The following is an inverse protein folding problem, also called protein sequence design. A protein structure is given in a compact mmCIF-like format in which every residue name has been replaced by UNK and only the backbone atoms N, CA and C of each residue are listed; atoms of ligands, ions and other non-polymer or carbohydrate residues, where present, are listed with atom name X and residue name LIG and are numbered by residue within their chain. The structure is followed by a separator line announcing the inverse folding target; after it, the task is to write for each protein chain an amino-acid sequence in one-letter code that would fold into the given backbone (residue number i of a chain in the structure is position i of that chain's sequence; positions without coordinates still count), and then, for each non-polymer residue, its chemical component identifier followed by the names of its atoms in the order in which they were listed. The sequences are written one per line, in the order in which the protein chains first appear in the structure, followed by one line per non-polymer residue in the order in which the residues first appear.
data_IF_983079800274
#
_entry.id   IF_983079800274
#
_cell.length_a   1.000
_cell.length_b   1.000
_cell.length_c   1.000
_cell.angle_alpha   90.00
_cell.angle_beta   90.00
_cell.angle_gamma   90.00
#
_symmetry.space_group_name_H-M   'P 1'
#
loop_
_entity.id
_entity.type
_entity.pdbx_description
1 polymer ?
#
# COMPACT_ATOMS: atom_id res chain seq x y z
N UNK A 1 -17.47 27.57 14.05
CA UNK A 1 -15.95 26.80 13.95
C UNK A 1 -17.43 25.60 13.17
N UNK A 2 -16.91 25.36 11.91
CA UNK A 2 -17.64 23.91 11.40
C UNK A 2 -16.77 22.63 11.87
N UNK A 3 -17.11 21.93 12.47
CA UNK A 3 -16.70 20.84 12.63
C UNK A 3 -17.20 20.05 11.30
N UNK A 4 -16.51 19.91 10.58
CA UNK A 4 -16.33 19.00 9.46
C UNK A 4 -15.66 18.67 10.41
N UNK A 5 -16.42 16.98 10.49
CA UNK A 5 -15.67 15.47 10.58
C UNK A 5 -15.59 15.11 9.95
N UNK A 6 -13.81 14.86 9.51
CA UNK A 6 -13.63 14.48 7.62
C UNK A 6 -14.52 12.74 7.64
N UNK A 7 -13.82 12.68 6.41
CA UNK A 7 -14.67 11.32 5.82
C UNK A 7 -13.68 9.90 6.33
N UNK A 8 -13.02 10.39 6.85
CA UNK A 8 -12.17 8.84 7.68
C UNK A 8 -12.09 9.46 9.27
N UNK A 9 -12.72 10.28 9.86
CA UNK A 9 -12.97 10.90 11.00
C UNK A 9 -12.92 9.44 11.81
N UNK A 10 -12.27 9.56 13.16
CA UNK A 10 -12.47 8.21 14.60
C UNK A 10 -12.06 7.20 13.41
N UNK A 11 -11.29 6.81 12.10
CA UNK A 11 -10.15 5.47 11.80
C UNK A 11 -8.90 5.87 11.50
N UNK A 12 -8.47 4.53 11.86
CA UNK A 12 -6.81 4.47 12.01
C UNK A 12 -6.73 3.63 10.64
N UNK A 13 -5.54 3.90 10.31
CA UNK A 13 -5.15 3.49 8.54
C UNK A 13 -3.30 3.05 9.01
N UNK A 14 -2.90 1.84 8.69
CA UNK A 14 -1.49 1.34 9.07
C UNK A 14 -0.85 1.38 7.54
N UNK A 15 0.01 2.38 7.22
CA UNK A 15 0.36 2.25 5.58
C UNK A 15 1.86 2.15 5.85
N UNK A 16 2.07 0.54 5.18
CA UNK A 16 3.66 0.32 4.61
C UNK A 16 4.41 1.09 3.78
N UNK A 17 5.40 1.45 4.22
CA UNK A 17 6.17 2.10 2.69
C UNK A 17 5.60 3.43 2.91
N UNK A 18 5.77 3.84 3.99
CA UNK A 18 4.79 5.37 4.08
C UNK A 18 6.11 6.69 3.74
N UNK A 19 7.21 5.98 3.57
CA UNK A 19 8.50 7.08 4.01
C UNK A 19 8.28 7.88 2.85
N UNK A 20 7.95 7.69 1.50
CA UNK A 20 8.33 8.87 0.89
C UNK A 20 6.83 8.44 -0.44
N UNK A 21 7.26 8.85 -1.89
CA UNK A 21 6.14 8.53 -2.74
C UNK A 21 4.73 8.14 -2.53
N UNK A 22 4.09 7.07 -3.04
CA UNK A 22 2.79 6.97 -3.23
C UNK A 22 1.81 6.99 -1.63
N UNK A 23 3.12 5.78 -0.99
CA UNK A 23 2.72 5.68 0.55
C UNK A 23 2.74 6.97 1.56
N UNK A 24 3.89 7.95 1.00
CA UNK A 24 3.47 9.46 1.80
C UNK A 24 2.30 10.08 1.48
N UNK A 25 1.88 10.13 0.42
CA UNK A 25 0.87 10.88 -0.46
C UNK A 25 -0.45 10.30 0.32
N UNK A 26 -0.41 9.29 0.06
CA UNK A 26 -2.19 8.49 1.20
C UNK A 26 -2.10 8.72 2.54
N UNK A 27 -0.65 8.51 3.34
CA UNK A 27 -0.47 9.35 4.41
C UNK A 27 -1.25 10.39 4.95
N UNK A 28 -0.83 11.50 4.45
CA UNK A 28 -0.48 12.79 4.17
C UNK A 28 -2.80 12.99 3.75
N UNK A 29 -3.09 12.47 2.70
CA UNK A 29 -4.22 12.67 2.78
C UNK A 29 -5.30 11.78 3.41
N UNK A 30 -4.87 10.62 3.98
CA UNK A 30 -5.59 9.49 5.16
C UNK A 30 -5.66 10.72 6.63
N UNK A 31 -4.70 11.75 6.90
CA UNK A 31 -4.72 12.50 7.93
C UNK A 31 -5.44 13.67 7.76
N UNK A 32 -5.43 13.91 6.43
CA UNK A 32 -5.84 15.37 6.40
C UNK A 32 -7.56 15.32 6.33
N UNK A 33 -8.13 13.52 5.93
CA UNK A 33 -9.69 13.37 6.34
C UNK A 33 -9.70 12.95 7.53
N UNK A 34 -9.15 13.06 8.26
CA UNK A 34 -9.48 13.17 9.80
C UNK A 34 -9.00 11.52 10.34
N UNK A 35 -8.37 10.61 9.87
CA UNK A 35 -7.93 9.62 10.72
C UNK A 35 -6.62 9.70 11.24
N UNK A 36 -6.54 8.82 12.10
CA UNK A 36 -4.62 8.36 12.72
C UNK A 36 -4.61 7.61 11.62
N UNK A 37 -2.83 8.17 11.87
CA UNK A 37 -1.95 7.53 10.42
C UNK A 37 -0.36 6.50 10.89
N UNK A 38 -0.63 5.61 11.18
CA UNK A 38 0.66 4.94 11.40
C UNK A 38 1.42 4.34 10.08
N UNK A 39 2.56 5.40 9.96
CA UNK A 39 3.51 5.06 9.07
C UNK A 39 4.48 4.52 9.33
N UNK A 40 4.81 3.57 8.43
CA UNK A 40 5.68 2.45 8.66
C UNK A 40 6.63 2.27 7.34
N UNK A 41 7.80 2.14 7.68
CA UNK A 41 8.74 2.01 6.41
C UNK A 41 10.14 1.04 7.11
N UNK A 42 11.40 0.95 6.54
CA UNK A 42 12.57 0.66 6.94
C UNK A 42 13.23 1.76 7.19
N UNK A 43 13.16 3.03 6.81
CA UNK A 43 14.09 4.00 7.15
C UNK A 43 13.17 5.18 8.06
N UNK A 44 13.83 5.01 9.51
CA UNK A 44 13.71 6.18 10.45
C UNK A 44 13.48 7.65 10.04
N UNK A 45 13.97 8.18 9.26
CA UNK A 45 14.12 9.70 8.91
C UNK A 45 12.70 9.72 7.80
N UNK A 46 12.63 8.89 6.81
CA UNK A 46 11.83 9.06 6.03
C UNK A 46 10.66 8.88 6.52
N UNK A 47 10.04 8.06 7.68
CA UNK A 47 8.51 7.89 8.57
C UNK A 47 8.52 9.29 8.82
N UNK A 48 9.74 9.55 9.94
CA UNK A 48 9.56 10.75 10.80
C UNK A 48 9.01 11.73 10.31
N UNK A 49 9.76 11.97 9.02
CA UNK A 49 10.06 13.75 7.84
C UNK A 49 8.03 13.45 7.65
N UNK A 50 7.57 11.83 7.21
CA UNK A 50 5.86 12.01 6.83
C UNK A 50 5.38 12.39 7.92
N UNK A 51 5.42 12.01 9.41
CA UNK A 51 4.68 12.24 10.28
C UNK A 51 4.63 13.42 10.85
N UNK A 52 6.12 14.21 10.13
CA UNK A 52 6.13 15.79 10.76
C UNK A 52 5.26 16.41 9.75
N UNK A 53 5.50 16.50 8.65
CA UNK A 53 4.20 16.65 7.44
C UNK A 53 2.59 16.83 8.23
N UNK A 54 2.32 15.51 8.38
CA UNK A 54 0.78 15.14 8.79
C UNK A 54 0.51 16.04 10.06
N UNK A 55 1.38 15.99 11.08
CA UNK A 55 1.20 16.86 12.09
C UNK A 55 1.02 18.43 12.08
N UNK A 56 2.03 19.36 11.31
CA UNK A 56 2.21 20.50 10.97
C UNK A 56 0.92 20.74 10.31
N UNK A 57 0.23 19.74 9.36
CA UNK A 57 -0.94 19.85 8.96
C UNK A 57 -2.43 19.98 10.07
N UNK A 58 -1.98 19.65 10.83
CA UNK A 58 -3.16 19.48 12.27
C UNK A 58 -3.91 18.01 12.04
N UNK A 59 -2.77 17.02 11.40
CA UNK A 59 -3.70 15.58 11.29
C UNK A 59 -2.74 14.69 12.40
N UNK A 60 -3.23 13.78 12.72
CA UNK A 60 -2.77 12.95 13.67
C UNK A 60 -1.93 11.54 13.30
N UNK A 61 -0.56 11.21 13.53
CA UNK A 61 0.02 10.05 12.93
C UNK A 61 1.72 9.94 13.88
N UNK A 62 2.15 8.39 13.60
CA UNK A 62 2.81 8.16 14.34
C UNK A 62 3.83 7.35 13.53
N UNK A 63 5.08 6.90 13.70
CA UNK A 63 5.95 6.23 12.76
C UNK A 63 6.17 5.13 14.14
N UNK A 64 6.49 4.19 12.74
CA UNK A 64 7.25 2.42 13.32
C UNK A 64 7.92 2.07 12.28
N UNK A 65 9.27 2.06 12.70
CA UNK A 65 10.20 1.65 11.83
C UNK A 65 9.99 -0.04 11.61
N UNK A 66 9.77 -0.89 10.57
CA UNK A 66 9.39 -2.36 10.50
C UNK A 66 10.02 -2.81 8.69
N UNK A 67 10.58 -4.08 8.91
CA UNK A 67 10.72 -4.35 7.85
C UNK A 67 9.46 -5.42 7.12
N UNK A 68 8.49 -5.01 6.37
CA UNK A 68 7.69 -6.51 5.71
C UNK A 68 7.77 -8.02 5.24
N UNK A 69 9.16 -7.88 5.14
CA UNK A 69 9.64 -8.61 5.20
C UNK A 69 9.76 -9.93 6.43
N UNK A 70 9.56 -9.10 7.71
CA UNK A 70 9.50 -9.97 9.15
C UNK A 70 8.08 -10.36 9.47
N UNK A 71 7.33 -11.04 9.72
CA UNK A 71 6.26 -11.50 10.31
C UNK A 71 6.11 -10.48 11.60
N UNK A 72 7.14 -11.07 12.46
CA UNK A 72 7.14 -10.40 13.95
C UNK A 72 7.29 -9.03 14.07
N UNK A 73 7.78 -8.32 12.74
CA UNK A 73 7.82 -6.69 12.69
C UNK A 73 6.38 -6.21 12.34
N UNK A 74 6.23 -7.11 11.61
CA UNK A 74 4.35 -6.34 10.98
C UNK A 74 2.95 -6.92 12.79
N UNK A 75 3.69 -8.12 13.09
CA UNK A 75 2.62 -8.02 14.22
C UNK A 75 3.16 -7.05 15.76
N UNK A 76 4.07 -6.47 15.43
CA UNK A 76 4.68 -5.43 16.32
C UNK A 76 4.10 -4.01 15.76
N UNK A 77 4.06 -3.83 14.90
CA UNK A 77 3.40 -2.64 14.14
C UNK A 77 2.06 -2.56 14.40
N UNK A 78 1.07 -3.80 14.23
CA UNK A 78 -0.09 -3.61 14.47
C UNK A 78 -0.73 -3.75 15.88
N UNK A 79 -0.20 -4.12 16.68
CA UNK A 79 0.16 -3.93 17.96
C UNK A 79 0.60 -2.51 18.36
N UNK A 80 1.17 -1.81 17.90
CA UNK A 80 1.44 -0.57 17.75
C UNK A 80 0.17 0.59 17.59
N UNK A 81 -0.32 -0.12 16.17
CA UNK A 81 -1.48 1.04 16.01
C UNK A 81 -2.80 0.60 17.05
N UNK A 82 -3.23 -0.39 17.77
CA UNK A 82 -3.79 -0.24 18.87
C UNK A 82 -3.40 0.21 20.03
N UNK A 83 -2.15 0.18 20.24
CA UNK A 83 -1.85 0.86 21.76
C UNK A 83 -1.76 2.25 21.66
N UNK A 84 -1.27 3.27 20.47
CA UNK A 84 -1.19 4.42 20.40
C UNK A 84 -2.33 5.06 19.63
N UNK A 85 -3.56 4.40 18.89
CA UNK A 85 -4.42 4.91 18.89
C UNK A 85 -6.23 4.19 18.38
N UNK A 86 -5.85 2.91 19.53
CA UNK A 86 -7.05 2.26 19.65
C UNK A 86 -7.78 0.91 18.59
N UNK A 87 -7.01 1.17 17.85
CA UNK A 87 -6.74 0.12 16.95
C UNK A 87 -7.10 0.03 15.38
N UNK A 88 -7.34 -0.68 14.37
CA UNK A 88 -6.88 -0.35 12.89
C UNK A 88 -8.11 -0.80 12.17
N UNK A 89 -8.50 -0.24 10.96
CA UNK A 89 -9.67 0.20 10.13
C UNK A 89 -9.64 -0.05 9.24
N UNK A 90 -8.37 0.54 8.27
CA UNK A 90 -7.53 0.94 6.81
C UNK A 90 -6.29 0.00 7.41
N UNK A 91 -5.60 -0.65 6.31
CA UNK A 91 -4.78 -0.74 5.54
C UNK A 91 -3.90 -0.54 4.25
N UNK A 92 -2.96 -0.27 4.18
CA UNK A 92 -2.37 0.36 2.72
C UNK A 92 -0.89 -0.37 3.03
N UNK A 93 -1.09 -1.68 2.40
CA UNK A 93 0.16 -2.58 1.91
C UNK A 93 1.07 -2.19 0.65
N UNK A 94 1.51 -1.04 0.65
CA UNK A 94 2.33 -0.12 -0.11
C UNK A 94 3.85 -0.42 -0.26
N UNK A 95 4.15 -1.13 1.00
CA UNK A 95 5.64 -1.72 0.71
C UNK A 95 6.30 -2.48 -0.61
N UNK A 96 6.97 -2.24 -1.32
CA UNK A 96 8.26 -2.67 -2.59
C UNK A 96 8.78 -2.55 -3.04
N UNK A 97 9.71 -3.16 -4.03
CA UNK A 97 11.12 -2.84 -4.44
C UNK A 97 10.47 -3.31 -6.07
N UNK A 98 12.00 -2.18 -6.88
CA UNK A 98 11.04 -3.14 -8.22
C UNK A 98 12.70 -4.01 -8.41
N UNK A 99 13.37 -4.58 -7.47
CA UNK A 99 14.24 -5.51 -7.70
C UNK A 99 15.36 -5.06 -8.81
N UNK A 100 16.36 -6.13 -9.58
CA UNK A 100 16.82 -6.06 -10.46
C UNK A 100 16.37 -6.54 -12.17
N UNK A 101 16.14 -5.94 -12.99
CA UNK A 101 15.61 -6.48 -14.01
C UNK A 101 16.46 -6.61 -15.01
N UNK A 102 16.64 -7.61 -14.71
CA UNK A 102 17.51 -8.71 -15.61
C UNK A 102 16.75 -10.22 -16.25
N UNK A 103 17.33 -10.57 -17.67
CA UNK A 103 16.92 -11.68 -17.75
C UNK A 103 17.34 -13.08 -16.77
N UNK A 104 16.50 -14.04 -16.88
CA UNK A 104 16.11 -14.88 -16.41
C UNK A 104 17.60 -15.60 -15.70
N UNK A 105 18.33 -16.05 -17.21
CA UNK A 105 19.69 -16.57 -16.94
C UNK A 105 20.81 -15.34 -16.40
N UNK A 106 20.28 -14.31 -16.47
CA UNK A 106 21.37 -13.31 -15.97
C UNK A 106 21.30 -12.59 -14.57
N UNK A 107 19.89 -13.43 -14.04
CA UNK A 107 19.37 -12.77 -12.59
C UNK A 107 20.71 -13.12 -11.65
N UNK A 108 20.53 -12.45 -10.23
CA UNK A 108 20.97 -12.79 -9.25
C UNK A 108 19.55 -13.65 -8.53
N UNK A 109 19.84 -15.09 -8.16
CA UNK A 109 18.62 -15.38 -7.39
C UNK A 109 18.60 -15.21 -6.33
N UNK A 110 19.38 -14.22 -5.58
CA UNK A 110 19.66 -13.89 -4.25
C UNK A 110 18.14 -12.77 -3.95
N UNK A 111 18.54 -11.61 -5.30
CA UNK A 111 17.56 -10.43 -5.41
C UNK A 111 16.71 -10.92 -6.14
N UNK A 112 15.94 -11.88 -7.14
CA UNK A 112 14.66 -11.94 -7.60
C UNK A 112 14.37 -12.86 -6.37
N UNK A 113 15.00 -13.09 -5.60
CA UNK A 113 14.05 -13.93 -4.38
C UNK A 113 13.87 -12.69 -3.38
N UNK A 114 14.43 -12.17 -3.13
CA UNK A 114 14.20 -10.55 -2.36
C UNK A 114 13.03 -9.79 -2.78
N UNK A 115 13.04 -9.40 -3.98
CA UNK A 115 11.97 -8.86 -4.86
C UNK A 115 10.76 -9.29 -4.40
N UNK A 116 10.38 -11.24 -4.38
CA UNK A 116 9.01 -11.81 -4.14
C UNK A 116 9.31 -12.10 -2.62
N UNK A 117 9.79 -11.63 -1.59
CA UNK A 117 9.72 -11.22 -0.48
C UNK A 117 9.15 -10.25 0.00
N UNK A 118 10.30 -9.64 -0.77
CA UNK A 118 9.24 -8.33 -0.10
C UNK A 118 7.79 -7.56 -0.97
N UNK A 119 7.74 -7.92 -1.86
CA UNK A 119 6.55 -7.47 -2.52
C UNK A 119 5.14 -8.37 -2.80
N UNK A 120 5.32 -10.11 -1.79
CA UNK A 120 4.26 -10.84 -1.77
C UNK A 120 4.38 -11.57 -0.71
N UNK A 121 5.30 -12.00 -0.42
CA UNK A 121 5.48 -12.45 1.34
C UNK A 121 5.22 -11.04 2.59
N UNK A 122 5.76 -10.18 1.98
CA UNK A 122 5.89 -9.10 2.96
C UNK A 122 4.46 -8.50 2.90
N UNK A 123 3.59 -8.24 1.98
CA UNK A 123 2.27 -7.80 1.34
C UNK A 123 1.19 -8.97 2.20
N UNK A 124 1.82 -10.03 2.82
CA UNK A 124 0.80 -11.49 2.95
C UNK A 124 1.36 -11.45 4.45
N UNK A 125 2.33 -10.87 4.96
CA UNK A 125 2.72 -10.71 6.28
C UNK A 125 1.60 -9.46 7.04
N UNK A 126 1.90 -8.23 5.97
CA UNK A 126 1.24 -7.54 6.35
C UNK A 126 -0.25 -7.34 6.66
N UNK A 127 -1.03 -8.33 5.74
CA UNK A 127 -2.30 -8.59 6.05
C UNK A 127 -2.97 -9.71 7.11
N UNK A 128 -1.92 -10.38 6.82
CA UNK A 128 -2.03 -11.46 8.20
C UNK A 128 -1.82 -11.12 9.51
N UNK A 129 -1.30 -9.86 10.07
CA UNK A 129 -0.94 -9.81 10.81
C UNK A 129 -2.20 -8.61 11.60
N UNK A 130 -2.59 -7.63 10.80
CA UNK A 130 -3.76 -7.31 10.26
C UNK A 130 -4.81 -7.56 10.44
N UNK A 131 -5.35 -8.48 9.79
CA UNK A 131 -6.59 -9.51 10.26
C UNK A 131 -7.15 -9.66 11.51
N UNK A 132 -6.85 -9.94 12.60
CA UNK A 132 -7.10 -10.14 13.80
C UNK A 132 -8.07 -8.72 14.33
N UNK A 133 -6.99 -7.60 14.39
CA UNK A 133 -7.47 -6.42 14.61
C UNK A 133 -8.42 -5.44 13.57
N UNK A 134 -8.24 -5.92 12.44
CA UNK A 134 -9.55 -5.46 11.56
C UNK A 134 -10.74 -6.05 11.81
N UNK A 135 -10.99 -7.82 12.17
CA UNK A 135 -12.24 -8.20 12.95
C UNK A 135 -12.50 -8.04 14.18
N UNK A 136 -11.35 -7.02 15.13
CA UNK A 136 -11.89 -6.67 16.29
C UNK A 136 -12.85 -5.30 15.97
N UNK A 137 -12.54 -4.59 15.12
CA UNK A 137 -13.44 -3.51 14.73
C UNK A 137 -14.47 -4.00 14.58
N UNK A 138 -14.85 -5.25 13.46
CA UNK A 138 -16.00 -5.72 13.07
C UNK A 138 -16.09 -5.49 11.58
N UNK A 139 -15.02 -4.42 10.96
CA UNK A 139 -15.50 -4.52 9.80
C UNK A 139 -13.90 -3.60 8.94
N UNK A 140 -13.44 -3.54 8.04
CA UNK A 140 -12.13 -2.83 7.81
C UNK A 140 -12.04 -3.25 6.14
N UNK A 141 -10.49 -2.42 5.71
CA UNK A 141 -9.83 -2.60 4.84
C UNK A 141 -9.01 -2.50 4.37
N UNK A 142 -8.36 -3.42 3.36
CA UNK A 142 -7.01 -3.52 3.15
C UNK A 142 -6.98 -3.24 1.23
N UNK A 143 -6.33 -2.27 1.07
CA UNK A 143 -5.77 -2.12 -0.08
C UNK A 143 -4.72 -2.59 -0.40
N UNK A 144 -4.25 -3.46 -1.56
CA UNK A 144 -2.96 -4.09 -2.08
C UNK A 144 -2.22 -3.01 -3.04
N UNK A 145 -0.84 -2.41 -3.03
CA UNK A 145 -0.50 -2.04 -4.12
C UNK A 145 -0.10 -2.42 -5.06
N UNK A 146 -0.99 -2.86 -6.27
CA UNK A 146 -0.85 -3.78 -7.36
C UNK A 146 -0.05 -3.12 -8.43
N UNK A 147 0.27 -3.84 -10.14
CA UNK A 147 1.12 -3.00 -10.81
C UNK A 147 0.44 -3.74 -12.00
N UNK A 148 0.32 -2.62 -12.94
CA UNK A 148 0.25 -3.36 -14.76
C UNK A 148 1.09 -4.20 -15.14
N UNK A 149 2.45 -4.62 -14.50
CA UNK A 149 3.22 -5.45 -14.54
C UNK A 149 3.06 -7.03 -14.71
N UNK A 150 1.79 -7.16 -13.62
CA UNK A 150 1.51 -8.56 -13.99
C UNK A 150 1.08 -9.12 -14.93
N UNK A 151 0.65 -8.20 -16.37
CA UNK A 151 0.07 -8.44 -17.45
C UNK A 151 1.37 -8.61 -18.54
N UNK A 152 2.26 -8.28 -17.82
CA UNK A 152 3.38 -7.56 -18.67
C UNK A 152 3.95 -8.90 -19.02
N UNK A 153 4.98 -9.15 -20.35
CA UNK A 153 5.73 -9.87 -20.36
C UNK A 153 7.20 -9.63 -21.20
N UNK A 154 7.54 -8.58 -20.19
CA UNK A 154 8.79 -7.31 -20.78
C UNK A 154 10.02 -8.29 -20.22
N UNK A 155 11.18 -8.86 -21.30
CA UNK A 155 12.55 -9.00 -20.61
C UNK A 155 13.35 -8.21 -19.76
N UNK A 156 13.58 -9.16 -18.22
CA UNK A 156 14.00 -8.69 -17.57
C UNK A 156 13.11 -8.46 -15.82
N UNK A 157 11.68 -8.48 -16.31
CA UNK A 157 10.37 -8.34 -15.44
C UNK A 157 10.19 -9.44 -14.15
N UNK A 158 11.14 -10.56 -14.88
CA UNK A 158 10.58 -12.14 -14.08
C UNK A 158 9.86 -11.95 -12.58
N UNK A 159 11.10 -11.73 -11.60
CA UNK A 159 10.51 -11.21 -10.20
C UNK A 159 9.44 -10.15 -10.17
N UNK A 160 9.13 -9.84 -10.46
CA UNK A 160 8.15 -8.12 -10.17
C UNK A 160 7.12 -8.82 -10.65
N UNK A 161 6.91 -9.06 -11.98
CA UNK A 161 6.00 -8.96 -12.54
C UNK A 161 5.42 -10.44 -11.64
N UNK A 162 5.86 -11.98 -11.47
CA UNK A 162 5.35 -12.53 -11.02
C UNK A 162 4.72 -12.32 -9.49
N UNK A 163 6.15 -11.47 -8.98
CA UNK A 163 5.07 -10.82 -7.36
C UNK A 163 3.81 -10.39 -6.98
N UNK A 164 3.73 -9.72 -8.09
CA UNK A 164 2.66 -8.70 -8.67
C UNK A 164 1.29 -9.41 -9.00
N UNK A 165 1.80 -10.52 -10.16
CA UNK A 165 0.52 -11.42 -10.28
C UNK A 165 -0.14 -12.02 -9.00
N UNK A 166 0.89 -12.45 -8.45
CA UNK A 166 0.19 -13.89 -7.04
C UNK A 166 -0.15 -12.68 -6.34
N UNK A 167 0.33 -11.91 -5.76
CA UNK A 167 -0.29 -10.26 -5.61
C UNK A 167 -2.38 -10.40 -5.55
N UNK A 168 -2.74 -10.06 -6.53
CA UNK A 168 -3.77 -9.97 -7.14
C UNK A 168 -4.40 -11.19 -6.87
N UNK A 169 -3.63 -12.37 -6.81
CA UNK A 169 -4.33 -13.96 -6.73
C UNK A 169 -4.74 -13.59 -5.08
N UNK A 170 -3.77 -13.26 -4.18
CA UNK A 170 -3.72 -13.28 -2.94
C UNK A 170 -5.16 -12.32 -2.44
N UNK A 171 -5.29 -11.20 -3.29
CA UNK A 171 -5.99 -10.19 -3.15
C UNK A 171 -7.73 -10.54 -2.99
N UNK A 172 -7.68 -11.93 -4.22
CA UNK A 172 -9.07 -12.60 -4.54
C UNK A 172 -8.74 -13.68 -3.36
N UNK A 173 -8.56 -14.07 -3.39
CA UNK A 173 -8.92 -15.29 -1.62
C UNK A 173 -9.05 -14.40 -0.82
N UNK A 174 -8.03 -13.95 -0.39
CA UNK A 174 -8.69 -12.91 0.74
C UNK A 174 -10.25 -11.98 1.14
N UNK A 175 -10.34 -11.72 -0.04
CA UNK A 175 -11.26 -11.28 -0.28
C UNK A 175 -12.34 -12.04 -0.45
N UNK A 176 -12.68 -13.16 0.10
CA UNK A 176 -13.65 -14.11 -0.38
C UNK A 176 -13.25 -14.79 1.39
N UNK A 177 -12.13 -14.95 1.88
CA UNK A 177 -12.17 -15.47 3.23
C UNK A 177 -12.27 -14.23 4.36
N UNK A 178 -12.54 -12.62 4.28
CA UNK A 178 -12.93 -11.94 4.93
C UNK A 178 -14.53 -11.12 4.64
N UNK A 179 -14.61 -11.61 3.54
CA UNK A 179 -16.02 -11.25 3.54
C UNK A 179 -17.45 -11.15 4.38
N UNK A 180 -17.23 -12.53 5.28
CA UNK A 180 -18.18 -12.54 6.50
C UNK A 180 -17.82 -11.84 7.56
N UNK A 181 -16.88 -11.15 7.27
CA UNK A 181 -15.94 -10.07 8.74
C UNK A 181 -16.10 -8.45 8.20
N UNK A 182 -16.92 -7.88 7.11
CA UNK A 182 -16.97 -7.03 6.57
C UNK A 182 -15.81 -6.65 6.20
N UNK A 183 -14.81 -7.07 6.09
CA UNK A 183 -13.36 -6.65 5.49
C UNK A 183 -13.38 -6.40 4.06
N UNK A 184 -13.29 -5.23 3.11
CA UNK A 184 -12.99 -5.49 1.78
C UNK A 184 -11.52 -5.33 1.54
N UNK A 185 -11.02 -5.92 0.34
CA UNK A 185 -9.98 -6.37 0.05
C UNK A 185 -9.84 -5.77 -1.17
N UNK A 186 -9.11 -5.38 -2.19
CA UNK A 186 -8.86 -4.67 -3.04
C UNK A 186 -7.34 -4.69 -3.68
N UNK A 187 -7.28 -4.46 -5.19
CA UNK A 187 -5.68 -3.78 -5.48
C UNK A 187 -5.99 -3.16 -6.31
N UNK A 188 -5.15 -1.78 -6.03
CA UNK A 188 -5.10 -0.29 -6.65
C UNK A 188 -3.63 -0.35 -7.61
N UNK A 189 -4.04 -0.51 -8.86
CA UNK A 189 -2.45 -0.27 -10.21
C UNK A 189 -2.37 1.14 -9.98
N UNK A 190 -1.09 1.60 -10.16
CA UNK A 190 -1.07 2.81 -9.56
C UNK A 190 -1.09 3.43 -11.07
N UNK A 191 -0.10 2.37 -12.19
CA UNK A 191 0.32 2.95 -13.09
C UNK A 191 1.82 3.51 -12.91
N UNK A 192 2.02 4.00 -13.87
CA UNK A 192 3.79 4.79 -13.93
C UNK A 192 3.14 5.78 -13.09
N UNK A 193 3.93 6.35 -11.66
CA UNK A 193 4.13 6.96 -10.86
C UNK A 193 5.54 7.93 -10.84
N UNK A 194 5.49 8.78 -10.18
CA UNK A 194 7.18 9.42 -10.33
C UNK A 194 7.83 9.66 -9.10
N UNK A 195 8.37 8.28 -8.70
CA UNK A 195 9.07 7.63 -6.98
C UNK A 195 10.38 8.00 -7.55
N UNK A 196 10.92 7.83 -6.51
CA UNK A 196 12.31 6.78 -6.09
C UNK A 196 12.42 5.14 -6.54
N UNK A 197 11.51 4.52 -6.74
CA UNK A 197 11.09 3.50 -7.39
C UNK A 197 11.58 3.30 -8.85
N UNK A 198 11.16 4.18 -9.79
CA UNK A 198 10.55 4.28 -10.71
C UNK A 198 11.97 4.90 -11.50
N UNK A 199 12.66 5.43 -10.76
CA UNK A 199 14.13 6.22 -11.33
C UNK A 199 14.05 6.48 -13.05
N UNK A 200 13.00 7.74 -12.84
CA UNK A 200 12.81 8.31 -14.37
C UNK A 200 14.23 8.62 -15.16
N UNK A 201 15.51 8.73 -15.10
CA UNK A 201 16.79 8.64 -15.63
C UNK A 201 16.84 7.68 -16.42
N UNK A 202 16.16 6.75 -16.23
CA UNK A 202 16.70 5.31 -16.83
C UNK A 202 15.53 3.87 -17.50
N UNK A 203 14.26 4.87 -17.48
CA UNK A 203 13.23 4.39 -18.00
C UNK A 203 12.39 5.23 -19.00
N UNK A 204 12.23 5.09 -20.31
CA UNK A 204 11.54 5.90 -21.20
C UNK A 204 9.89 5.27 -21.03
N UNK A 205 9.11 5.63 -20.76
CA UNK A 205 7.72 6.01 -21.08
C UNK A 205 7.33 6.14 -22.75
N UNK A 206 6.47 5.52 -23.01
CA UNK A 206 5.76 5.62 -24.20
C UNK A 206 5.03 7.52 -24.03
N UNK A 207 5.15 7.94 -25.15
CA UNK A 207 4.37 9.39 -25.03
C UNK A 207 3.02 9.17 -24.72
N UNK A 208 2.08 7.89 -25.46
CA UNK A 208 0.88 8.26 -24.63
C UNK A 208 0.67 7.61 -23.44
N UNK A 209 1.52 7.59 -22.08
CA UNK A 209 1.54 6.59 -21.16
C UNK A 209 1.72 8.04 -20.42
N UNK A 210 0.12 7.76 -19.48
CA UNK A 210 0.49 8.73 -18.41
C UNK A 210 1.05 9.23 -17.04
N UNK A 211 2.11 9.88 -16.93
CA UNK A 211 3.09 9.11 -15.97
C UNK A 211 2.38 10.42 -15.25
N UNK A 212 1.95 9.89 -13.57
CA UNK A 212 1.71 10.77 -12.65
C UNK A 212 2.50 11.19 -11.35
N UNK A 213 1.86 12.07 -10.72
CA UNK A 213 2.90 12.50 -9.78
C UNK A 213 2.26 11.33 -8.41
N UNK A 214 2.77 11.20 -7.13
CA UNK A 214 2.10 10.63 -6.00
C UNK A 214 0.81 10.63 -5.79
N UNK A 215 0.23 11.99 -5.77
CA UNK A 215 -0.82 12.71 -5.54
C UNK A 215 -1.61 12.34 -6.49
N UNK A 216 -1.46 12.04 -7.53
CA UNK A 216 -2.44 11.61 -8.65
C UNK A 216 -3.01 10.36 -8.33
N UNK A 217 -2.25 9.53 -7.51
CA UNK A 217 -2.69 8.47 -6.90
C UNK A 217 -3.92 8.08 -5.48
N UNK A 218 -4.13 9.31 -4.50
CA UNK A 218 -4.71 9.67 -3.85
C UNK A 218 -6.12 9.83 -3.82
N UNK A 219 -6.83 10.44 -5.39
CA UNK A 219 -8.49 10.03 -5.11
C UNK A 219 -8.70 8.23 -5.29
N UNK A 220 -8.13 8.13 -5.81
CA UNK A 220 -8.59 6.61 -6.09
C UNK A 220 -8.24 5.94 -4.67
N UNK A 221 -7.38 5.96 -3.97
CA UNK A 221 -7.19 5.10 -2.50
C UNK A 221 -8.15 6.27 -1.58
N UNK A 222 -8.18 7.38 -1.69
CA UNK A 222 -9.52 7.87 -0.76
C UNK A 222 -10.73 7.11 -1.23
N UNK A 223 -11.32 7.14 -2.40
CA UNK A 223 -12.18 6.31 -2.52
C UNK A 223 -12.87 5.08 -2.02
N UNK A 224 -11.20 4.00 -2.09
CA UNK A 224 -11.63 2.86 -1.91
C UNK A 224 -11.33 2.57 -0.22
N UNK A 225 -11.46 3.98 0.29
CA UNK A 225 -10.76 3.85 1.96
C UNK A 225 -12.52 3.98 2.58
N UNK A 226 -12.66 5.03 1.80
CA UNK A 226 -14.57 5.60 2.08
C UNK A 226 -16.03 4.79 1.40
N UNK A 227 -15.47 4.07 1.05
CA UNK A 227 -16.27 2.80 0.47
C UNK A 227 -16.83 2.36 2.01
N UNK A 228 -18.43 2.16 1.74
CA UNK A 228 -19.16 1.01 2.30
C UNK A 228 -18.76 -0.20 3.23
N UNK A 229 -18.62 -0.54 4.51
CA UNK A 229 -18.16 -1.66 4.94
C UNK A 229 -18.94 -3.08 4.15
N UNK A 230 -19.91 -3.14 3.83
CA UNK A 230 -20.22 -4.10 2.64
C UNK A 230 -19.85 -3.75 1.21
N UNK A 231 -18.90 -3.01 1.41
CA UNK A 231 -18.44 -2.06 -0.09
C UNK A 231 -17.92 -3.05 -1.65
N UNK A 232 -17.07 -2.86 -2.23
CA UNK A 232 -16.29 -4.12 -3.10
C UNK A 232 -15.63 -3.95 -2.96
N UNK A 233 -15.64 -5.26 -3.26
CA UNK A 233 -14.10 -6.60 -2.49
C UNK A 233 -13.70 -7.14 -3.70
N UNK A 234 -12.52 -8.04 -3.92
CA UNK A 234 -11.89 -8.77 -5.13
C UNK A 234 -11.91 -7.96 -6.03
N UNK A 235 -11.75 -6.21 -6.22
CA UNK A 235 -11.86 -5.42 -7.47
C UNK A 235 -10.35 -4.91 -7.35
N UNK A 236 -10.16 -4.98 -8.87
CA UNK A 236 -8.68 -3.79 -9.30
C UNK A 236 -8.91 -3.03 -9.96
N UNK A 237 -8.39 -1.79 -9.34
CA UNK A 237 -8.68 -0.64 -9.62
C UNK A 237 -7.41 0.23 -10.37
N UNK A 238 -7.60 0.63 -11.59
CA UNK A 238 -6.73 0.62 -12.85
C UNK A 238 -6.54 2.30 -12.77
N UNK A 239 -5.35 2.96 -12.20
CA UNK A 239 -5.16 4.37 -12.92
C UNK A 239 -4.51 4.01 -14.22
N UNK A 240 -4.01 3.04 -14.46
CA UNK A 240 -3.26 3.12 -16.24
C UNK A 240 -4.23 3.49 -17.25
N UNK A 241 -3.28 3.90 -18.43
CA UNK A 241 -4.23 4.57 -19.64
C UNK A 241 -4.23 3.16 -20.39
N UNK A 242 -5.56 2.53 -20.64
CA UNK A 242 -5.86 1.82 -21.52
C UNK A 242 -5.88 2.26 -23.09
N UNK A 243 -4.66 1.67 -23.39
CA UNK A 243 -4.63 1.58 -25.23
C UNK A 243 -5.89 1.23 -26.05
N UNK A 244 -6.44 2.30 -26.02
CA UNK A 244 -7.80 1.98 -26.99
C UNK A 244 -7.39 0.47 -28.43
#
# INVERSE_FOLDING_TARGET
MNNQTGTLAGKVAVITGAGRGIGRAIALAYAHAGAAVVCSARSRNEIDETVALVVASGGTASAWVADVGSHAAMLALFQHAVDAHGGVDIVVANAGVWGQPRKVADSDPANWAETIHTNLIGAFHTAHAAIPHLRARGAGKILFMGSGARHATDPGMSAYSASKLALWKLTQVLAMELHEHHISVNELIPGPVKTAMTDFGRRTFAPSEWVKEPDDVVPMAMFLATQPDIGPTAQSYSLMRRAG
#
